data_IF_462105716373
#
_entry.id   IF_462105716373
#
_cell.length_a   1.000
_cell.length_b   1.000
_cell.length_c   1.000
_cell.angle_alpha   90.00
_cell.angle_beta   90.00
_cell.angle_gamma   90.00
#
_symmetry.space_group_name_H-M   'P 1'
#
loop_
_entity.id
_entity.type
_entity.pdbx_description
1 polymer ?
#
# COMPACT_ATOMS: atom_id res chain seq x y z
N UNK A 1 48.00 -47.80 -22.27
CA UNK A 1 46.43 -47.50 -22.34
C UNK A 1 46.87 -45.42 -22.01
N UNK A 2 46.24 -45.12 -22.78
CA UNK A 2 46.50 -43.77 -23.25
C UNK A 2 46.05 -42.51 -22.14
N UNK A 3 47.02 -42.29 -21.16
CA UNK A 3 46.61 -40.57 -20.67
C UNK A 3 46.57 -39.56 -21.18
N UNK A 4 45.85 -38.53 -21.23
CA UNK A 4 45.58 -37.57 -20.97
C UNK A 4 44.20 -36.58 -20.24
N UNK A 5 44.72 -35.75 -19.47
CA UNK A 5 44.41 -34.48 -18.55
C UNK A 5 44.37 -33.66 -19.56
N UNK A 6 43.56 -31.93 -19.99
CA UNK A 6 44.21 -30.93 -20.36
C UNK A 6 44.22 -30.20 -18.86
N UNK A 7 45.20 -29.37 -18.91
CA UNK A 7 45.76 -28.28 -17.85
C UNK A 7 44.71 -26.92 -18.42
N UNK A 8 44.77 -26.10 -17.83
CA UNK A 8 44.09 -25.19 -18.01
C UNK A 8 44.88 -23.74 -18.65
N UNK A 9 44.34 -22.85 -19.34
CA UNK A 9 45.27 -22.07 -20.34
C UNK A 9 45.49 -20.65 -19.51
N UNK A 10 46.59 -20.58 -20.21
CA UNK A 10 47.68 -19.06 -20.05
C UNK A 10 47.00 -17.99 -19.86
N UNK A 11 47.50 -17.07 -18.78
CA UNK A 11 47.51 -15.89 -18.78
C UNK A 11 49.13 -15.15 -19.34
N UNK A 12 48.83 -14.16 -20.51
CA UNK A 12 49.66 -13.25 -20.57
C UNK A 12 49.25 -11.70 -21.23
N UNK A 13 50.28 -10.81 -21.38
CA UNK A 13 49.40 -9.64 -20.73
C UNK A 13 49.67 -9.15 -22.08
N UNK A 14 48.64 -7.49 -22.38
CA UNK A 14 49.16 -6.52 -23.43
C UNK A 14 48.65 -5.63 -22.62
N UNK A 15 49.70 -4.52 -22.34
CA UNK A 15 50.00 -2.78 -22.27
C UNK A 15 49.47 -2.15 -23.28
N UNK A 16 48.55 -1.26 -22.95
CA UNK A 16 48.07 -0.07 -23.85
C UNK A 16 48.10 1.08 -22.71
N UNK A 17 48.70 1.76 -22.52
CA UNK A 17 48.51 2.88 -21.53
C UNK A 17 47.78 4.04 -22.82
N UNK A 18 46.38 4.17 -22.35
CA UNK A 18 45.64 5.58 -22.84
C UNK A 18 45.36 6.57 -21.20
N UNK A 19 46.68 7.28 -21.50
CA UNK A 19 46.18 8.61 -20.12
C UNK A 19 45.23 9.33 -20.60
N UNK A 20 44.17 9.07 -19.34
CA UNK A 20 42.98 9.69 -19.14
C UNK A 20 43.50 10.75 -18.58
N UNK A 21 43.09 11.88 -19.30
CA UNK A 21 43.60 13.45 -19.03
C UNK A 21 42.34 13.45 -18.16
N UNK A 22 42.96 13.73 -16.76
CA UNK A 22 41.49 14.48 -15.91
C UNK A 22 40.68 16.11 -16.41
N UNK A 23 39.47 15.59 -16.39
CA UNK A 23 38.90 16.85 -16.77
C UNK A 23 39.58 18.31 -15.68
N UNK A 24 39.97 18.94 -16.80
CA UNK A 24 39.71 20.73 -15.90
C UNK A 24 39.21 20.59 -14.69
N UNK A 25 39.27 21.22 -13.84
CA UNK A 25 38.45 21.48 -12.55
C UNK A 25 38.58 22.91 -13.27
N UNK A 26 37.02 22.79 -13.43
CA UNK A 26 36.71 24.84 -13.99
C UNK A 26 36.84 25.19 -12.59
N UNK A 27 37.37 25.89 -11.88
CA UNK A 27 37.75 26.62 -10.49
C UNK A 27 36.37 27.47 -10.53
N UNK A 28 35.89 27.00 -9.71
CA UNK A 28 34.54 27.52 -9.67
C UNK A 28 34.29 29.21 -8.88
N UNK A 29 34.26 29.76 -9.89
CA UNK A 29 35.07 31.40 -9.96
C UNK A 29 33.88 32.08 -10.74
N UNK A 30 33.11 31.07 -11.30
CA UNK A 30 32.41 32.36 -12.40
C UNK A 30 30.79 31.38 -11.92
N UNK A 31 30.13 31.48 -11.26
CA UNK A 31 28.74 31.13 -10.69
C UNK A 31 28.03 32.66 -10.75
N UNK A 32 27.97 33.53 -10.94
CA UNK A 32 27.51 34.82 -10.98
C UNK A 32 27.34 35.07 -9.59
N UNK A 33 28.37 34.61 -8.57
CA UNK A 33 27.88 34.57 -7.26
C UNK A 33 27.89 36.51 -7.20
N UNK A 34 28.56 37.51 -7.55
CA UNK A 34 29.14 38.71 -7.33
C UNK A 34 28.04 39.69 -6.48
N UNK A 35 26.50 39.36 -7.22
CA UNK A 35 26.19 39.71 -5.94
C UNK A 35 25.15 39.14 -4.33
N UNK A 36 26.31 38.05 -4.12
CA UNK A 36 25.72 38.10 -2.83
C UNK A 36 26.57 38.43 -1.92
N UNK A 37 28.14 38.91 -1.62
CA UNK A 37 28.85 39.42 -1.35
C UNK A 37 28.53 40.71 -0.75
N UNK A 38 27.67 41.75 -0.80
CA UNK A 38 27.72 42.84 -0.36
C UNK A 38 26.27 43.18 0.20
N UNK A 39 25.87 41.73 1.19
CA UNK A 39 24.82 42.42 2.19
C UNK A 39 25.26 42.58 3.24
N UNK A 40 25.30 44.06 3.47
CA UNK A 40 25.22 44.78 4.55
C UNK A 40 24.17 44.29 5.47
N UNK A 41 24.37 44.43 6.32
CA UNK A 41 23.21 43.90 7.53
C UNK A 41 21.85 44.71 7.55
N UNK A 42 20.77 43.96 8.33
CA UNK A 42 19.57 44.00 8.78
C UNK A 42 18.52 44.36 7.47
N UNK A 43 18.41 43.58 6.53
CA UNK A 43 17.26 42.89 5.61
C UNK A 43 17.19 42.10 4.53
N UNK A 44 16.91 40.44 4.97
CA UNK A 44 17.03 39.62 3.89
C UNK A 44 16.20 39.98 3.02
N UNK A 45 16.89 38.77 1.78
CA UNK A 45 16.14 38.89 0.41
C UNK A 45 14.70 39.09 0.17
N UNK A 46 13.76 39.99 -0.66
CA UNK A 46 12.33 39.92 -0.33
C UNK A 46 12.04 38.58 -1.34
N UNK A 47 11.20 38.41 -0.99
CA UNK A 47 10.34 37.16 -1.60
C UNK A 47 10.15 37.32 -3.36
N UNK A 48 9.83 38.43 -3.69
CA UNK A 48 10.20 39.19 -5.25
C UNK A 48 11.42 38.90 -5.67
N UNK A 49 12.11 39.36 -4.90
CA UNK A 49 13.63 39.25 -5.48
C UNK A 49 14.22 38.28 -5.84
N UNK A 50 13.95 36.67 -4.60
CA UNK A 50 14.10 35.36 -5.00
C UNK A 50 13.22 34.74 -5.89
N UNK A 51 11.92 35.35 -5.99
CA UNK A 51 11.52 34.56 -7.52
C UNK A 51 11.85 35.20 -8.51
N UNK A 52 12.04 36.68 -8.72
CA UNK A 52 13.09 37.04 -10.10
C UNK A 52 14.25 36.48 -10.01
N UNK A 53 15.03 36.05 -9.35
CA UNK A 53 16.40 35.60 -9.93
C UNK A 53 15.96 33.77 -9.94
N UNK A 54 15.13 33.72 -9.22
CA UNK A 54 14.76 31.69 -9.73
C UNK A 54 14.43 31.62 -10.90
N UNK A 55 13.15 32.52 -11.70
CA UNK A 55 12.66 32.64 -12.78
C UNK A 55 14.01 32.88 -14.27
N UNK A 56 15.19 33.85 -13.70
CA UNK A 56 16.28 33.76 -14.40
C UNK A 56 17.05 32.55 -14.51
N UNK A 57 16.86 32.16 -13.41
CA UNK A 57 18.02 30.69 -13.73
C UNK A 57 17.11 29.61 -14.16
N UNK A 58 15.79 29.53 -14.42
CA UNK A 58 15.14 28.65 -14.97
C UNK A 58 15.04 28.73 -16.61
N UNK A 59 14.97 29.94 -16.92
CA UNK A 59 15.11 30.49 -18.49
C UNK A 59 16.77 30.11 -19.19
N UNK A 60 17.18 30.40 -18.39
CA UNK A 60 18.95 30.49 -18.84
C UNK A 60 19.85 29.28 -18.62
N UNK A 61 19.10 28.00 -18.16
CA UNK A 61 19.12 26.66 -17.64
C UNK A 61 18.70 26.00 -18.45
N UNK A 62 19.08 24.29 -19.33
CA UNK A 62 19.04 23.65 -20.01
C UNK A 62 18.18 22.92 -18.96
N UNK A 63 16.70 22.35 -18.83
CA UNK A 63 16.76 21.49 -17.95
C UNK A 63 17.38 20.35 -18.22
N UNK A 64 18.72 19.51 -17.31
CA UNK A 64 19.57 18.19 -17.71
C UNK A 64 18.78 17.06 -17.85
N UNK A 65 17.76 16.92 -17.59
CA UNK A 65 16.22 15.54 -17.51
C UNK A 65 16.10 15.53 -18.86
N UNK A 66 15.94 16.73 -19.49
CA UNK A 66 15.74 16.86 -20.86
C UNK A 66 16.29 15.41 -21.98
N UNK A 67 15.94 14.69 -21.69
CA UNK A 67 16.53 13.49 -22.99
C UNK A 67 16.32 14.01 -25.02
N UNK A 68 16.93 14.11 -25.00
CA UNK A 68 17.68 15.11 -26.55
C UNK A 68 16.29 14.47 -26.95
N UNK A 69 15.46 14.75 -27.00
CA UNK A 69 13.81 15.35 -28.04
C UNK A 69 14.41 16.51 -29.45
N UNK A 70 15.25 15.83 -30.08
CA UNK A 70 15.80 16.34 -31.81
C UNK A 70 15.10 15.53 -32.29
N UNK A 71 14.15 15.15 -32.84
CA UNK A 71 13.53 14.05 -33.49
C UNK A 71 11.86 14.35 -34.10
N UNK A 72 11.55 15.30 -33.94
CA UNK A 72 10.10 15.47 -34.46
C UNK A 72 9.45 14.46 -34.89
N UNK A 73 9.68 13.67 -35.69
CA UNK A 73 9.20 12.42 -36.70
C UNK A 73 9.37 11.34 -36.89
N UNK A 74 9.05 10.69 -35.21
CA UNK A 74 9.23 9.33 -35.13
C UNK A 74 8.02 9.15 -34.70
N UNK A 75 6.75 8.81 -35.63
CA UNK A 75 5.67 7.96 -35.25
C UNK A 75 5.21 6.96 -33.87
N UNK A 76 6.38 6.73 -33.41
CA UNK A 76 6.34 6.21 -31.76
C UNK A 76 6.53 7.11 -30.45
N UNK A 77 7.43 7.70 -30.31
CA UNK A 77 7.08 9.05 -30.03
C UNK A 77 5.98 9.56 -29.42
N UNK A 78 5.02 9.81 -30.59
CA UNK A 78 3.85 10.26 -30.87
C UNK A 78 2.75 9.22 -30.02
N UNK A 79 2.92 7.83 -30.00
CA UNK A 79 2.11 6.54 -29.37
C UNK A 79 2.36 6.66 -28.43
N UNK A 80 4.10 6.87 -27.51
CA UNK A 80 4.49 7.10 -26.05
C UNK A 80 3.88 8.48 -25.52
N UNK A 81 3.70 9.30 -26.13
CA UNK A 81 3.29 10.70 -25.30
C UNK A 81 1.53 10.49 -25.54
N UNK A 82 1.22 9.77 -26.27
CA UNK A 82 -1.14 9.78 -26.90
C UNK A 82 -1.25 8.36 -25.90
N UNK A 83 -0.30 7.47 -25.22
CA UNK A 83 -0.53 6.17 -23.99
C UNK A 83 -0.50 7.30 -22.79
N UNK A 84 0.81 8.35 -22.79
CA UNK A 84 1.14 9.09 -21.31
C UNK A 84 -0.24 9.83 -20.71
N UNK A 85 -1.02 10.53 -22.22
CA UNK A 85 -2.03 11.29 -22.02
C UNK A 85 -2.77 10.76 -21.10
N UNK A 86 -3.57 9.62 -21.94
CA UNK A 86 -4.24 8.50 -21.16
C UNK A 86 -4.37 7.93 -19.84
N UNK A 87 -3.18 7.87 -19.22
CA UNK A 87 -2.76 7.04 -18.07
C UNK A 87 -2.96 8.83 -16.93
N UNK A 88 -3.03 10.26 -17.36
CA UNK A 88 -3.48 10.87 -16.46
C UNK A 88 -4.58 11.52 -16.18
N UNK A 89 -5.54 10.36 -16.75
CA UNK A 89 -6.86 10.75 -16.50
C UNK A 89 -7.57 9.57 -15.46
N UNK A 90 -6.91 8.62 -15.08
CA UNK A 90 -7.50 7.80 -13.43
C UNK A 90 -6.17 8.10 -12.84
N UNK A 91 -6.99 8.61 -11.12
CA UNK A 91 -6.38 8.91 -10.00
C UNK A 91 -6.35 10.12 -9.73
N UNK A 92 -7.29 11.47 -9.84
CA UNK A 92 -6.74 12.34 -8.87
C UNK A 92 -8.07 12.30 -7.99
N UNK A 93 -8.58 11.14 -7.65
CA UNK A 93 -10.19 10.70 -6.77
C UNK A 93 -9.74 11.32 -5.58
N UNK A 94 -9.55 12.39 -4.92
CA UNK A 94 -9.63 12.68 -3.79
C UNK A 94 -10.88 11.86 -3.03
N UNK A 95 -10.96 11.16 -2.22
CA UNK A 95 -11.64 10.36 -1.34
C UNK A 95 -12.97 11.48 -1.17
N UNK A 96 -13.85 11.95 -1.56
CA UNK A 96 -14.62 12.84 -0.79
C UNK A 96 -15.45 12.17 0.35
N UNK A 97 -15.24 12.79 2.13
CA UNK A 97 -15.26 12.36 3.10
C UNK A 97 -17.31 12.24 2.86
N UNK A 98 -17.88 11.15 2.49
CA UNK A 98 -19.53 11.08 2.24
C UNK A 98 -19.56 9.99 3.28
N UNK A 99 -21.03 9.97 3.75
CA UNK A 99 -21.83 8.45 4.55
C UNK A 99 -21.07 7.37 4.31
N UNK A 100 -20.71 7.10 3.10
CA UNK A 100 -20.28 5.98 2.45
C UNK A 100 -18.96 5.53 2.72
N UNK A 101 -18.34 6.43 2.16
CA UNK A 101 -16.77 6.50 2.38
C UNK A 101 -16.53 6.42 4.05
N UNK A 102 -17.40 6.72 5.27
CA UNK A 102 -17.15 6.72 6.72
C UNK A 102 -17.67 5.14 6.79
N UNK A 103 -19.00 4.77 6.50
CA UNK A 103 -18.98 3.06 6.58
C UNK A 103 -18.47 2.46 6.37
N UNK A 104 -17.66 2.31 5.08
CA UNK A 104 -16.99 1.54 4.21
C UNK A 104 -15.73 1.58 4.97
N UNK A 105 -14.85 2.65 5.51
CA UNK A 105 -13.56 2.96 6.89
C UNK A 105 -14.23 1.89 7.62
N UNK A 106 -14.71 2.34 8.23
CA UNK A 106 -15.63 1.74 9.60
C UNK A 106 -16.24 -0.13 9.42
N UNK A 107 -16.05 -0.51 8.52
CA UNK A 107 -16.36 -1.86 8.02
C UNK A 107 -15.24 -2.38 7.80
N UNK A 108 -14.03 -2.31 7.08
CA UNK A 108 -12.68 -2.17 6.72
C UNK A 108 -11.92 -2.45 7.99
N UNK A 109 -12.10 -1.16 9.02
CA UNK A 109 -11.00 -1.32 9.86
C UNK A 109 -11.68 -2.75 11.45
N UNK A 110 -13.23 -2.32 11.17
CA UNK A 110 -13.73 -3.71 11.89
C UNK A 110 -14.15 -3.29 13.46
N UNK A 111 -14.54 -4.29 13.97
CA UNK A 111 -15.03 -3.79 15.58
C UNK A 111 -13.46 -3.91 16.29
N UNK A 112 -13.40 -3.36 17.71
CA UNK A 112 -12.00 -4.10 18.71
C UNK A 112 -12.17 -4.99 18.83
N UNK A 113 -13.03 -5.45 18.96
CA UNK A 113 -13.38 -6.82 20.42
C UNK A 113 -13.89 -7.83 18.63
N UNK A 114 -13.55 -7.63 17.36
CA UNK A 114 -13.77 -8.74 16.52
C UNK A 114 -15.24 -8.83 16.42
N UNK A 115 -16.20 -8.08 16.32
CA UNK A 115 -17.37 -8.48 16.39
C UNK A 115 -18.24 -8.28 15.01
N UNK A 116 -19.33 -8.41 14.61
CA UNK A 116 -20.34 -7.62 13.45
C UNK A 116 -20.70 -6.08 13.75
N UNK A 117 -20.43 -5.17 13.29
CA UNK A 117 -20.87 -4.07 13.38
C UNK A 117 -22.38 -3.91 13.06
N UNK A 118 -23.10 -3.60 14.50
CA UNK A 118 -24.57 -2.89 13.91
C UNK A 118 -24.51 -1.72 13.37
N UNK A 119 -26.06 -1.81 12.98
CA UNK A 119 -26.52 -0.27 12.76
C UNK A 119 -26.89 0.80 13.40
N UNK A 120 -27.14 0.11 14.39
CA UNK A 120 -26.99 1.36 15.59
C UNK A 120 -25.68 1.09 16.25
N UNK A 121 -24.39 0.63 16.02
CA UNK A 121 -23.25 1.30 16.81
C UNK A 121 -22.72 1.98 15.91
N UNK A 122 -22.74 1.79 14.66
CA UNK A 122 -22.07 2.35 13.46
C UNK A 122 -22.85 3.86 12.81
N UNK A 123 -24.26 4.14 13.29
CA UNK A 123 -24.84 5.10 13.39
C UNK A 123 -24.84 6.11 13.84
N UNK A 124 -24.10 5.49 15.66
CA UNK A 124 -24.08 6.25 16.67
C UNK A 124 -22.79 7.07 16.52
N UNK A 125 -21.62 6.68 15.31
CA UNK A 125 -20.30 7.80 15.45
C UNK A 125 -20.32 7.99 14.41
N UNK A 126 -21.47 7.93 13.48
CA UNK A 126 -21.52 9.09 12.40
C UNK A 126 -22.73 10.31 13.02
N UNK A 127 -22.26 11.71 12.09
CA UNK A 127 -23.22 11.94 12.27
C UNK A 127 -24.23 12.27 11.06
N UNK A 128 -25.70 12.54 11.92
CA UNK A 128 -26.61 12.69 10.77
C UNK A 128 -27.26 11.96 10.19
N UNK A 129 -26.60 10.35 10.15
CA UNK A 129 -26.90 9.07 9.84
C UNK A 129 -27.72 8.61 10.91
N UNK A 130 -29.16 8.24 10.52
CA UNK A 130 -30.03 7.42 11.22
C UNK A 130 -29.16 5.76 11.31
N UNK A 131 -29.99 4.51 12.13
CA UNK A 131 -29.74 2.86 11.55
C UNK A 131 -30.51 2.82 10.57
N UNK A 132 -31.66 3.01 10.03
CA UNK A 132 -32.07 2.62 9.37
C UNK A 132 -31.25 3.06 7.73
N UNK A 133 -30.81 4.15 8.00
CA UNK A 133 -29.69 4.52 6.47
C UNK A 133 -28.23 3.55 5.99
N UNK A 134 -28.35 3.15 7.20
CA UNK A 134 -26.91 2.06 7.00
C UNK A 134 -27.00 0.73 6.40
N UNK A 135 -28.80 0.52 6.41
CA UNK A 135 -28.89 -0.75 5.57
C UNK A 135 -29.19 -0.52 3.97
N UNK A 136 -29.00 0.96 3.41
CA UNK A 136 -29.09 1.21 1.95
C UNK A 136 -27.76 1.48 1.83
N UNK A 137 -27.29 2.09 2.26
CA UNK A 137 -25.53 2.24 2.07
C UNK A 137 -24.93 1.36 2.25
N UNK A 138 -25.19 0.13 2.49
CA UNK A 138 -24.50 -1.36 2.61
C UNK A 138 -24.98 -1.67 1.29
N UNK A 139 -26.30 -1.21 0.80
CA UNK A 139 -26.46 -2.08 -0.70
C UNK A 139 -25.61 -1.26 -1.50
N UNK A 140 -26.06 0.22 -1.47
CA UNK A 140 -24.77 1.31 -2.22
C UNK A 140 -23.83 0.97 -2.97
N UNK A 141 -22.76 0.40 -1.49
CA UNK A 141 -20.92 -0.07 -1.67
C UNK A 141 -21.27 -1.03 -2.22
N UNK A 142 -22.27 -2.34 -2.20
CA UNK A 142 -22.16 -3.61 -2.31
C UNK A 142 -22.12 -3.57 -3.80
N UNK A 143 -23.36 -2.52 -4.30
CA UNK A 143 -23.21 -2.22 -5.80
C UNK A 143 -22.52 -1.73 -6.63
N UNK A 144 -21.21 -0.91 -5.94
CA UNK A 144 -20.38 0.07 -6.40
C UNK A 144 -19.66 -1.26 -5.93
N UNK A 145 -19.16 -2.00 -5.49
CA UNK A 145 -17.72 -3.26 -5.28
C UNK A 145 -18.09 -4.42 -6.39
N UNK A 146 -19.48 -4.35 -6.76
CA UNK A 146 -20.07 -5.31 -7.82
C UNK A 146 -19.35 -4.66 -9.31
N UNK A 147 -20.07 -3.60 -9.15
CA UNK A 147 -19.40 -2.53 -10.32
C UNK A 147 -17.96 -2.52 -10.58
N UNK A 148 -17.15 -2.19 -9.44
CA UNK A 148 -15.70 -2.11 -9.93
C UNK A 148 -15.03 -3.85 -9.58
N UNK A 149 -15.32 -5.14 -9.81
CA UNK A 149 -15.10 -6.31 -9.37
C UNK A 149 -14.30 -6.05 -8.34
N UNK A 150 -14.27 -5.55 -7.52
CA UNK A 150 -14.01 -5.59 -5.62
C UNK A 150 -14.14 -7.20 -5.48
N UNK A 151 -12.88 -7.18 -4.93
CA UNK A 151 -12.82 -8.82 -4.30
C UNK A 151 -13.09 -9.38 -3.15
N UNK A 152 -13.67 -7.86 -2.56
CA UNK A 152 -14.16 -7.72 -0.91
C UNK A 152 -15.81 -7.58 -1.45
N UNK A 153 -16.85 -7.86 -0.46
CA UNK A 153 -18.04 -7.59 -0.40
C UNK A 153 -18.23 -7.54 1.65
N UNK A 154 -19.80 -6.55 1.70
CA UNK A 154 -19.93 -6.72 2.71
C UNK A 154 -21.71 -7.28 2.90
N UNK A 155 -21.32 -8.77 3.92
CA UNK A 155 -22.49 -9.52 4.31
C UNK A 155 -23.12 -8.88 5.98
N UNK A 156 -24.39 -9.82 5.91
CA UNK A 156 -24.98 -9.36 7.03
C UNK A 156 -24.61 -11.21 7.95
N UNK A 157 -23.88 -10.58 9.12
CA UNK A 157 -23.88 -11.45 9.76
C UNK A 157 -24.31 -11.13 11.64
N UNK A 158 -25.53 -11.75 11.80
CA UNK A 158 -25.88 -11.76 13.10
C UNK A 158 -26.81 -10.52 13.24
N UNK A 159 -26.72 -9.64 13.89
CA UNK A 159 -27.45 -8.44 14.32
C UNK A 159 -26.80 -7.41 13.14
N UNK A 160 -25.61 -7.26 12.87
CA UNK A 160 -24.30 -6.26 12.22
C UNK A 160 -23.88 -7.05 10.86
N UNK A 161 -23.45 -6.13 10.38
CA UNK A 161 -22.37 -6.29 9.38
C UNK A 161 -20.78 -6.70 9.29
N UNK A 162 -20.21 -7.08 8.62
CA UNK A 162 -18.71 -7.41 8.41
C UNK A 162 -18.44 -7.33 6.86
N UNK A 163 -17.13 -6.62 6.56
CA UNK A 163 -16.82 -6.81 5.14
C UNK A 163 -15.74 -8.01 5.19
N UNK A 164 -16.24 -8.73 3.89
CA UNK A 164 -15.67 -10.41 3.88
C UNK A 164 -15.08 -10.05 2.77
N UNK A 165 -14.22 -11.40 2.40
CA UNK A 165 -13.73 -11.81 0.81
C UNK A 165 -14.90 -12.37 0.22
N UNK A 166 -14.80 -12.02 -1.01
CA UNK A 166 -16.06 -13.07 -2.37
C UNK A 166 -15.30 -14.53 -1.63
N UNK A 167 -16.03 -15.30 -2.43
CA UNK A 167 -16.19 -16.61 -2.10
C UNK A 167 -15.22 -17.16 -3.03
N UNK A 168 -15.37 -16.80 -4.25
CA UNK A 168 -14.15 -16.92 -5.23
C UNK A 168 -12.75 -16.80 -4.63
N UNK A 169 -12.70 -16.22 -4.05
CA UNK A 169 -10.94 -15.68 -3.77
C UNK A 169 -10.56 -16.43 -2.13
N UNK A 170 -11.95 -17.31 -1.37
CA UNK A 170 -11.68 -18.39 -0.73
C UNK A 170 -10.49 -19.27 -0.41
N UNK A 171 -10.59 -19.73 -1.98
CA UNK A 171 -8.89 -20.62 -1.77
C UNK A 171 -7.59 -19.55 -1.51
N UNK A 172 -7.72 -18.26 -1.70
CA UNK A 172 -6.56 -17.74 -1.28
C UNK A 172 -6.49 -17.77 0.30
N UNK A 173 -7.34 -17.73 1.04
CA UNK A 173 -7.61 -17.40 2.36
C UNK A 173 -6.97 -18.52 3.52
N UNK A 174 -7.30 -19.85 2.82
CA UNK A 174 -7.21 -21.32 2.86
C UNK A 174 -5.55 -21.48 2.51
N UNK A 175 -4.97 -20.89 1.99
CA UNK A 175 -3.59 -20.56 1.39
C UNK A 175 -2.76 -20.06 2.58
N UNK A 176 -3.79 -19.02 2.68
CA UNK A 176 -2.93 -17.82 3.86
C UNK A 176 -2.65 -18.44 5.32
N UNK A 177 -3.37 -18.83 5.78
CA UNK A 177 -3.68 -19.50 7.19
C UNK A 177 -3.58 -20.60 6.93
N UNK A 178 -3.37 -21.24 6.53
CA UNK A 178 -3.22 -22.77 5.79
C UNK A 178 -4.81 -23.21 6.19
N UNK A 179 -5.34 -24.86 5.73
CA UNK A 179 -6.40 -24.87 6.18
C UNK A 179 -7.10 -24.62 7.68
N UNK A 180 -7.90 -23.49 7.49
CA UNK A 180 -8.40 -23.50 8.67
C UNK A 180 -9.81 -24.33 8.94
N UNK A 181 -9.35 -25.65 9.25
CA UNK A 181 -10.18 -26.67 9.82
C UNK A 181 -10.83 -25.53 10.51
N UNK A 182 -12.62 -25.10 10.79
CA UNK A 182 -13.28 -24.92 11.46
C UNK A 182 -13.05 -26.62 12.21
N UNK A 183 -12.40 -26.25 13.06
CA UNK A 183 -12.25 -28.11 14.13
C UNK A 183 -13.41 -27.89 14.41
N UNK A 184 -14.32 -28.92 13.68
CA UNK A 184 -15.39 -29.28 14.83
C UNK A 184 -15.46 -30.15 15.86
N UNK A 185 -15.13 -29.40 17.16
CA UNK A 185 -15.31 -29.51 18.46
C UNK A 185 -15.61 -30.92 18.43
N UNK A 186 -15.22 -31.70 18.78
CA UNK A 186 -16.26 -33.11 19.30
C UNK A 186 -17.03 -33.28 20.52
N UNK A 187 -18.24 -33.61 20.74
CA UNK A 187 -19.13 -33.27 22.22
C UNK A 187 -17.85 -33.48 23.47
N UNK A 188 -17.22 -34.53 23.43
CA UNK A 188 -16.06 -34.69 24.95
C UNK A 188 -15.03 -33.78 25.08
N UNK A 189 -14.67 -32.53 23.37
CA UNK A 189 -13.64 -31.21 23.57
C UNK A 189 -14.92 -30.53 24.14
N UNK A 190 -15.90 -30.40 23.61
CA UNK A 190 -16.47 -29.15 24.36
C UNK A 190 -16.88 -29.04 25.87
N UNK A 191 -17.37 -30.58 26.08
CA UNK A 191 -17.48 -30.41 27.72
C UNK A 191 -16.30 -30.34 28.41
N UNK A 192 -15.21 -30.55 28.38
CA UNK A 192 -13.70 -30.86 28.74
C UNK A 192 -13.36 -29.23 28.70
N UNK A 193 -13.84 -28.41 27.80
CA UNK A 193 -13.46 -26.64 27.63
C UNK A 193 -14.88 -25.84 28.78
N UNK A 194 -16.19 -26.48 28.74
CA UNK A 194 -16.71 -26.15 30.12
C UNK A 194 -16.45 -26.53 31.03
N UNK A 195 -15.96 -27.43 31.50
CA UNK A 195 -14.79 -27.68 32.91
C UNK A 195 -14.38 -26.62 33.10
N UNK A 196 -13.12 -26.75 31.94
CA UNK A 196 -11.61 -25.78 32.52
C UNK A 196 -12.37 -24.21 32.68
N UNK A 197 -13.22 -23.58 31.38
CA UNK A 197 -14.17 -22.65 31.81
C UNK A 197 -14.74 -22.39 33.26
N UNK A 198 -15.16 -23.11 33.50
CA UNK A 198 -15.88 -22.83 35.11
C UNK A 198 -15.10 -23.21 36.40
N UNK A 199 -14.21 -23.83 35.91
CA UNK A 199 -13.19 -24.80 37.01
C UNK A 199 -11.72 -23.97 36.53
N UNK A 200 -11.61 -22.55 36.87
CA UNK A 200 -10.01 -21.98 36.32
C UNK A 200 -9.02 -22.52 37.33
N UNK A 201 -7.99 -22.95 37.07
CA UNK A 201 -6.83 -23.97 37.54
C UNK A 201 -6.94 -25.44 37.88
N UNK A 202 -8.39 -26.04 37.69
CA UNK A 202 -8.34 -27.52 37.84
C UNK A 202 -7.23 -27.97 37.10
N UNK A 203 -6.74 -29.32 37.93
CA UNK A 203 -5.91 -30.45 37.45
C UNK A 203 -6.39 -30.91 36.57
N UNK A 204 -5.37 -31.74 35.69
CA UNK A 204 -6.10 -32.83 34.31
C UNK A 204 -6.75 -34.09 35.21
N UNK A 205 -6.32 -34.45 36.16
CA UNK A 205 -6.99 -35.57 36.93
C UNK A 205 -8.09 -35.43 37.26
N UNK A 206 -8.26 -34.09 37.68
CA UNK A 206 -9.81 -33.98 38.38
C UNK A 206 -10.69 -33.45 36.92
N UNK A 207 -10.52 -33.30 36.28
CA UNK A 207 -11.24 -32.76 34.91
C UNK A 207 -11.70 -34.43 34.47
N UNK A 208 -10.96 -35.43 34.52
CA UNK A 208 -11.21 -36.46 33.84
C UNK A 208 -12.05 -37.53 35.15
N UNK A 209 -12.49 -37.10 36.14
CA UNK A 209 -12.84 -37.43 37.08
C UNK A 209 -14.78 -36.64 37.00
N UNK A 210 -14.43 -35.18 36.59
CA UNK A 210 -15.80 -34.49 36.51
C UNK A 210 -16.30 -35.48 34.84
N UNK A 211 -15.45 -35.63 34.30
CA UNK A 211 -16.12 -36.02 32.69
C UNK A 211 -16.40 -37.21 32.80
N UNK A 212 -16.38 -38.37 33.59
CA UNK A 212 -16.67 -39.83 33.93
C UNK A 212 -17.98 -39.87 34.79
N UNK A 213 -18.13 -38.68 35.43
CA UNK A 213 -19.53 -39.09 36.25
C UNK A 213 -20.60 -38.15 35.54
N UNK A 214 -20.19 -37.73 34.59
CA UNK A 214 -21.15 -36.87 33.58
C UNK A 214 -21.30 -37.54 32.27
N UNK A 215 -20.84 -38.99 31.67
CA UNK A 215 -20.96 -39.35 30.68
C UNK A 215 -21.89 -40.55 30.98
#
# INVERSE_FOLDING_TARGET
MASALPQPENHRPHEGAEEIRDPEVDDGNNLGLDGFADADDDGGLSLDQLSNAYSQLLNDGENPYVATASDEDDPDAKRDSELLLQDQQHVDSSTEISPTSILEAMLFVGHPANQPLTSRYVASLMRGVSPREIDDLVVELNEQYESEGAVFQIKSQGAGYVMTLREEFHSIREKFYGRTRDARLSQATVDVLAIVAYHQGIRRDEIDKLRDQNS
#
